data_IF_688219670565
#
_entry.id   IF_688219670565
#
_cell.length_a   1.000
_cell.length_b   1.000
_cell.length_c   1.000
_cell.angle_alpha   90.00
_cell.angle_beta   90.00
_cell.angle_gamma   90.00
#
_symmetry.space_group_name_H-M   'P 1'
#
loop_
_entity.id
_entity.type
_entity.pdbx_description
1 polymer ?
#
# COMPACT_ATOMS: atom_id res chain seq x y z
N UNK A 1 18.81 30.57 -24.96
CA UNK A 1 19.12 29.60 -24.13
C UNK A 1 18.24 30.19 -23.35
N UNK A 2 17.79 29.45 -22.47
CA UNK A 2 16.63 29.37 -21.49
C UNK A 2 17.50 28.94 -20.29
N UNK A 3 18.36 29.73 -19.47
CA UNK A 3 19.37 29.35 -18.44
C UNK A 3 18.82 28.56 -17.25
N UNK A 4 17.95 26.99 -16.79
CA UNK A 4 17.56 26.44 -15.95
C UNK A 4 18.16 26.93 -14.76
N UNK A 5 17.27 27.28 -13.68
CA UNK A 5 17.56 27.69 -12.67
C UNK A 5 18.10 26.55 -11.60
N UNK A 6 19.32 26.46 -11.28
CA UNK A 6 19.81 25.16 -10.41
C UNK A 6 18.53 24.34 -9.28
N UNK A 7 17.92 25.20 -8.88
CA UNK A 7 16.24 24.91 -7.92
C UNK A 7 15.49 23.95 -8.53
N UNK A 8 15.13 24.54 -10.00
CA UNK A 8 14.04 23.54 -10.68
C UNK A 8 14.82 22.26 -11.24
N UNK A 9 16.13 21.69 -11.28
CA UNK A 9 16.93 20.76 -11.50
C UNK A 9 16.72 19.97 -10.55
N UNK A 10 17.18 20.36 -9.42
CA UNK A 10 17.13 19.62 -7.61
C UNK A 10 15.80 19.27 -7.33
N UNK A 11 14.76 19.88 -7.68
CA UNK A 11 13.43 19.19 -7.23
C UNK A 11 12.71 17.88 -7.99
N UNK A 12 12.79 18.50 -10.05
CA UNK A 12 12.97 17.17 -10.54
C UNK A 12 13.36 16.14 -9.91
N UNK A 13 14.86 16.09 -9.62
CA UNK A 13 16.02 15.18 -9.43
C UNK A 13 15.29 14.47 -8.42
N UNK A 14 14.77 15.70 -7.28
CA UNK A 14 14.44 14.53 -5.96
C UNK A 14 13.03 14.17 -5.66
N UNK A 15 12.18 14.17 -6.62
CA UNK A 15 10.82 13.89 -6.93
C UNK A 15 11.66 12.66 -7.68
N UNK A 16 12.27 12.37 -8.88
CA UNK A 16 12.74 11.03 -9.57
C UNK A 16 13.01 10.39 -8.67
N UNK A 17 14.15 10.67 -7.89
CA UNK A 17 14.81 9.59 -6.98
C UNK A 17 13.80 9.09 -5.54
N UNK A 18 12.70 9.64 -5.41
CA UNK A 18 11.63 9.84 -4.42
C UNK A 18 10.68 8.62 -5.22
N UNK A 19 10.37 8.66 -6.02
CA UNK A 19 9.56 7.90 -7.02
C UNK A 19 10.03 6.62 -7.13
N UNK A 20 11.20 6.41 -7.74
CA UNK A 20 12.07 5.21 -8.13
C UNK A 20 11.93 4.26 -6.57
N UNK A 21 12.32 5.05 -5.70
CA UNK A 21 13.07 4.47 -4.30
C UNK A 21 11.30 3.21 -3.70
N UNK A 22 10.26 4.10 -4.20
CA UNK A 22 9.12 3.55 -3.98
C UNK A 22 8.54 2.62 -4.59
N UNK A 23 8.97 2.79 -5.69
CA UNK A 23 8.78 1.67 -6.48
C UNK A 23 9.66 0.65 -6.88
N UNK A 24 10.78 0.65 -6.21
CA UNK A 24 11.30 -0.50 -5.74
C UNK A 24 11.21 -1.11 -5.02
N UNK A 25 10.57 -0.87 -3.69
CA UNK A 25 10.04 -1.70 -2.59
C UNK A 25 8.70 -2.19 -3.18
N UNK A 26 7.50 -1.61 -4.09
CA UNK A 26 6.56 -1.85 -4.49
C UNK A 26 6.85 -3.22 -5.48
N UNK A 27 7.82 -3.27 -6.22
CA UNK A 27 8.26 -4.81 -6.82
C UNK A 27 8.91 -5.80 -6.60
N UNK A 28 9.87 -5.65 -5.39
CA UNK A 28 10.89 -6.74 -4.93
C UNK A 28 10.61 -6.89 -3.22
N UNK A 29 9.76 -6.10 -2.95
CA UNK A 29 9.66 -6.44 -1.76
C UNK A 29 7.94 -6.65 -0.91
N UNK A 30 7.68 -6.76 0.11
CA UNK A 30 5.98 -6.41 0.53
C UNK A 30 6.10 -4.92 0.88
N UNK A 31 4.74 -5.19 -0.19
CA UNK A 31 4.36 -3.45 -0.22
C UNK A 31 3.72 -3.46 1.44
N UNK A 32 2.80 -4.12 1.66
CA UNK A 32 2.10 -4.09 3.31
C UNK A 32 2.36 -5.23 4.10
N UNK A 33 2.12 -5.47 5.17
CA UNK A 33 2.16 -7.05 6.10
C UNK A 33 0.62 -6.16 6.91
N UNK A 34 0.13 -7.55 6.19
CA UNK A 34 -1.44 -7.29 6.60
C UNK A 34 -1.22 -8.96 7.86
N UNK A 35 -1.64 -8.78 9.16
CA UNK A 35 -2.39 -9.46 10.09
C UNK A 35 -2.81 -10.79 9.79
N UNK A 36 -2.21 -11.80 9.51
CA UNK A 36 -3.12 -13.33 9.16
C UNK A 36 -2.97 -14.08 10.42
N UNK A 37 -3.94 -15.28 10.51
CA UNK A 37 -4.58 -15.82 11.44
C UNK A 37 -3.46 -17.41 11.64
N UNK A 38 -3.57 -17.80 12.60
CA UNK A 38 -2.26 -18.59 12.50
C UNK A 38 -2.49 -19.96 12.10
N UNK A 39 -3.89 -20.03 11.12
CA UNK A 39 -3.52 -21.57 10.85
C UNK A 39 -3.22 -21.24 9.56
N UNK A 40 -2.47 -20.55 9.00
CA UNK A 40 -2.14 -19.88 7.65
C UNK A 40 -0.44 -21.05 7.48
N UNK A 41 -0.58 -21.67 6.89
CA UNK A 41 0.71 -22.46 6.76
C UNK A 41 1.47 -22.43 4.64
N UNK A 42 2.67 -22.09 4.90
CA UNK A 42 3.34 -22.21 3.86
C UNK A 42 3.62 -20.61 3.35
N UNK A 43 3.18 -20.35 1.80
CA UNK A 43 2.95 -18.93 1.00
C UNK A 43 1.79 -17.98 1.21
N UNK A 44 0.70 -18.65 1.72
CA UNK A 44 -0.71 -17.65 2.61
C UNK A 44 -0.25 -16.62 2.98
N UNK A 45 0.61 -15.89 3.66
CA UNK A 45 1.09 -15.03 4.10
C UNK A 45 1.48 -13.91 3.27
N UNK A 46 2.35 -14.29 2.24
CA UNK A 46 2.79 -13.61 1.04
C UNK A 46 1.72 -13.37 0.21
N UNK A 47 0.58 -14.70 0.17
CA UNK A 47 -0.28 -14.10 -0.77
C UNK A 47 -1.45 -12.58 -0.35
N UNK A 48 -1.95 -13.05 1.32
CA UNK A 48 -2.77 -12.23 1.98
C UNK A 48 -2.15 -10.60 2.37
N UNK A 49 -0.64 -10.69 1.78
CA UNK A 49 -0.02 -9.17 1.90
C UNK A 49 -0.36 -8.95 0.76
N UNK A 50 -0.30 -9.47 -0.86
CA UNK A 50 -0.57 -9.50 -1.79
C UNK A 50 -1.98 -8.46 -2.25
N UNK A 51 -2.87 -9.20 -1.16
CA UNK A 51 -4.17 -9.35 -1.48
C UNK A 51 -4.60 -7.90 -1.06
N UNK A 52 -4.00 -8.13 0.45
CA UNK A 52 -4.43 -6.82 0.66
C UNK A 52 -3.58 -5.28 0.20
N UNK A 53 -3.04 -5.21 -0.39
CA UNK A 53 -2.39 -4.14 -1.15
C UNK A 53 -3.29 -3.91 -2.42
N UNK A 54 -3.63 -5.40 -3.32
CA UNK A 54 -4.63 -4.62 -4.30
C UNK A 54 -6.14 -4.59 -3.35
N UNK A 55 -6.53 -4.55 -3.06
CA UNK A 55 -7.93 -4.70 -2.33
C UNK A 55 -7.86 -3.28 -1.60
N UNK A 56 -9.31 -2.49 -1.50
CA UNK A 56 -9.07 -1.48 -0.22
C UNK A 56 -9.17 -1.60 1.04
N UNK A 57 -8.41 -1.04 1.80
CA UNK A 57 -8.28 -0.94 3.28
C UNK A 57 -9.11 0.05 3.86
N UNK A 58 -9.89 -0.09 4.99
CA UNK A 58 -10.44 1.10 5.39
C UNK A 58 -9.81 1.14 7.17
N UNK A 59 -9.84 2.14 7.91
CA UNK A 59 -9.66 2.53 8.52
C UNK A 59 -10.48 2.62 9.85
N UNK A 60 -10.20 1.78 10.77
CA UNK A 60 -11.60 1.29 12.17
C UNK A 60 -10.81 1.66 13.54
N UNK A 61 -11.06 2.62 14.11
CA UNK A 61 -10.81 3.03 15.40
C UNK A 61 -11.29 2.10 16.99
N UNK A 62 -10.27 2.14 17.06
CA UNK A 62 -9.85 1.03 17.89
C UNK A 62 -11.23 1.07 19.22
N UNK A 63 -11.65 2.31 19.31
CA UNK A 63 -12.53 1.95 20.48
C UNK A 63 -14.16 2.01 20.22
N UNK A 64 -14.40 1.60 18.65
CA UNK A 64 -15.84 1.42 18.17
C UNK A 64 -15.36 0.29 17.09
N UNK A 65 -15.21 -0.85 17.87
CA UNK A 65 -14.78 -2.18 17.53
C UNK A 65 -16.07 -2.67 16.63
N UNK A 66 -17.26 -2.01 16.65
CA UNK A 66 -18.46 -2.38 15.69
C UNK A 66 -18.25 -1.92 14.08
N UNK A 67 -17.50 -3.54 13.40
CA UNK A 67 -17.43 -3.41 11.85
C UNK A 67 -19.30 -3.47 11.64
N UNK A 68 -18.76 -2.43 10.62
CA UNK A 68 -20.66 -2.22 9.59
C UNK A 68 -21.06 -3.18 9.02
N UNK A 69 -22.40 -3.46 10.09
CA UNK A 69 -22.91 -4.68 9.30
C UNK A 69 -23.77 -5.16 7.48
N UNK A 70 -23.43 -3.71 7.59
CA UNK A 70 -24.04 -3.41 6.15
C UNK A 70 -23.06 -4.44 5.17
N UNK A 71 -23.21 -5.55 4.71
CA UNK A 71 -22.70 -6.69 3.56
C UNK A 71 -22.27 -6.11 2.55
N UNK A 72 -22.75 -4.54 2.11
CA UNK A 72 -22.40 -3.99 1.00
C UNK A 72 -21.44 -3.32 0.99
N UNK A 73 -20.77 -3.23 1.88
CA UNK A 73 -19.63 -2.79 2.48
C UNK A 73 -18.24 -3.77 2.78
N UNK A 74 -19.03 -4.70 2.96
CA UNK A 74 -17.58 -6.32 3.67
C UNK A 74 -16.91 -6.86 2.08
N UNK A 75 -17.94 -7.13 0.95
CA UNK A 75 -17.66 -7.22 -0.19
C UNK A 75 -18.17 -6.34 -0.85
N UNK A 76 -17.21 -5.19 -1.86
CA UNK A 76 -16.98 -4.51 -2.54
C UNK A 76 -17.27 -5.60 -4.11
N UNK A 77 -18.22 -5.94 -4.00
CA UNK A 77 -18.93 -7.16 -5.68
C UNK A 77 -17.28 -7.69 -5.85
N UNK A 78 -17.84 -9.05 -5.42
CA UNK A 78 -17.62 -10.07 -6.97
C UNK A 78 -18.80 -10.06 -7.86
#
# INVERSE_FOLDING_TARGET
>A
MKVMRPFELTTSLVFFLATSVIFYQSFFGKALLCWTPVQFRGGWDEYTDDFCFVENTYFVPVNNRSLPDDNEYRFPNF
#
